data_IF_757296859273
#
_entry.id   IF_757296859273
#
_cell.length_a   1.000
_cell.length_b   1.000
_cell.length_c   1.000
_cell.angle_alpha   90.00
_cell.angle_beta   90.00
_cell.angle_gamma   90.00
#
_symmetry.space_group_name_H-M   'P 1'
#
loop_
_entity.id
_entity.type
_entity.pdbx_description
1 polymer ?
#
# COMPACT_ATOMS: atom_id res chain seq x y z
N UNK A 1 79.89 36.02 53.55
CA UNK A 1 80.32 34.32 53.75
C UNK A 1 78.35 34.00 54.19
N UNK A 2 77.93 33.10 53.84
CA UNK A 2 77.33 32.20 52.38
C UNK A 2 76.37 33.14 52.05
N UNK A 3 75.83 33.30 50.45
CA UNK A 3 76.01 32.40 49.26
C UNK A 3 75.45 31.00 49.67
N UNK A 4 74.18 30.62 48.92
CA UNK A 4 73.31 29.79 48.76
C UNK A 4 72.44 29.96 47.52
N UNK A 5 73.01 30.09 46.37
CA UNK A 5 72.41 29.37 45.40
C UNK A 5 71.00 29.70 44.82
N UNK A 6 70.68 30.49 44.43
CA UNK A 6 69.21 30.25 43.10
C UNK A 6 69.53 29.10 41.91
N UNK A 7 68.86 28.23 42.73
CA UNK A 7 68.74 26.63 41.52
C UNK A 7 67.26 26.95 40.83
N UNK A 8 67.30 28.10 39.71
CA UNK A 8 66.05 28.14 38.71
C UNK A 8 66.62 27.06 37.85
N UNK A 9 65.92 25.70 37.83
CA UNK A 9 65.55 24.87 36.88
C UNK A 9 64.74 25.74 35.92
N UNK A 10 64.99 25.53 34.42
CA UNK A 10 64.71 26.17 33.09
C UNK A 10 63.18 25.12 32.89
N UNK A 11 62.13 26.11 33.15
CA UNK A 11 60.99 25.51 32.51
C UNK A 11 61.02 24.41 31.28
N UNK A 12 61.42 23.54 31.17
CA UNK A 12 61.09 22.37 29.95
C UNK A 12 59.76 23.07 29.16
N UNK A 13 59.92 23.48 28.12
CA UNK A 13 58.88 23.79 27.18
C UNK A 13 58.50 22.22 27.05
N UNK A 14 57.62 21.79 26.96
CA UNK A 14 56.63 20.49 26.96
C UNK A 14 56.26 20.82 24.97
N UNK A 15 57.01 19.85 24.22
CA UNK A 15 56.48 19.94 22.97
C UNK A 15 55.21 19.88 22.50
N UNK A 16 55.03 20.81 22.00
CA UNK A 16 53.47 21.04 21.25
C UNK A 16 53.63 19.77 20.95
N UNK A 17 52.08 18.86 20.98
CA UNK A 17 51.63 17.94 20.40
C UNK A 17 51.62 18.23 19.27
N UNK A 18 52.20 17.01 18.62
CA UNK A 18 52.41 16.86 16.81
C UNK A 18 51.07 16.16 16.48
N UNK A 19 50.38 17.45 16.11
CA UNK A 19 49.32 17.22 15.26
C UNK A 19 48.88 16.20 14.24
N UNK A 20 48.59 14.40 14.27
CA UNK A 20 48.35 13.73 13.49
C UNK A 20 47.37 14.26 12.44
N UNK A 21 47.50 14.99 11.54
CA UNK A 21 46.81 15.50 10.08
C UNK A 21 45.83 14.07 9.64
N UNK A 22 46.38 13.07 9.83
CA UNK A 22 45.79 11.80 9.14
C UNK A 22 44.54 11.50 10.18
N UNK A 23 45.11 11.21 11.44
CA UNK A 23 43.87 11.02 12.66
C UNK A 23 42.82 12.13 12.64
N UNK A 24 42.55 13.47 12.29
CA UNK A 24 42.03 14.02 11.88
C UNK A 24 41.30 14.31 10.67
N UNK A 25 41.91 14.03 9.67
CA UNK A 25 41.17 13.50 8.57
C UNK A 25 40.07 12.50 8.98
N UNK A 26 40.74 11.65 9.40
CA UNK A 26 39.58 10.40 9.27
C UNK A 26 38.98 10.74 10.26
N UNK A 27 38.54 11.23 11.55
CA UNK A 27 37.48 11.81 12.31
C UNK A 27 36.73 12.43 11.32
N UNK A 28 37.28 13.62 10.12
CA UNK A 28 36.20 14.53 9.81
C UNK A 28 35.21 13.36 8.93
N UNK A 29 36.16 12.42 7.96
CA UNK A 29 35.45 11.07 7.27
C UNK A 29 34.10 10.33 8.07
N UNK A 30 34.62 10.51 9.06
CA UNK A 30 33.63 9.68 9.66
C UNK A 30 32.45 10.60 10.54
N UNK A 31 32.64 11.61 11.00
CA UNK A 31 31.58 12.57 10.89
C UNK A 31 30.89 12.82 9.76
N UNK A 32 31.44 13.13 8.55
CA UNK A 32 30.56 12.69 7.30
C UNK A 32 30.01 11.59 6.59
N UNK A 33 29.83 10.45 7.13
CA UNK A 33 29.98 9.05 6.77
C UNK A 33 28.71 9.25 7.89
N UNK A 34 28.59 9.67 9.22
CA UNK A 34 27.53 9.39 10.34
C UNK A 34 25.99 10.61 9.75
N UNK A 35 26.55 11.71 9.30
CA UNK A 35 25.52 12.66 8.58
C UNK A 35 24.98 11.87 7.52
N UNK A 36 26.08 11.68 6.88
CA UNK A 36 25.24 10.93 5.45
C UNK A 36 24.16 10.08 5.99
N UNK A 37 24.73 8.83 6.59
CA UNK A 37 24.08 7.61 7.04
C UNK A 37 22.47 8.34 7.48
N UNK A 38 23.06 9.18 9.04
CA UNK A 38 21.20 9.68 9.28
C UNK A 38 20.55 10.20 8.07
N UNK A 39 20.88 10.85 6.71
CA UNK A 39 20.31 11.26 6.23
C UNK A 39 19.66 10.24 5.36
N UNK A 40 19.76 9.16 4.93
CA UNK A 40 19.93 8.09 3.70
C UNK A 40 18.50 7.04 4.75
N UNK A 41 19.05 7.02 5.92
CA UNK A 41 18.49 6.11 6.97
C UNK A 41 16.66 6.97 7.26
N UNK A 42 16.79 8.91 7.59
CA UNK A 42 15.56 9.27 7.54
C UNK A 42 14.72 9.42 5.72
N UNK A 43 15.51 9.23 5.46
CA UNK A 43 14.70 8.85 3.69
C UNK A 43 14.08 7.88 3.00
N UNK A 44 14.83 6.53 3.92
CA UNK A 44 14.46 5.14 4.01
C UNK A 44 12.95 5.12 4.61
N UNK A 45 12.87 5.92 5.82
CA UNK A 45 11.94 5.82 6.53
C UNK A 45 10.79 6.87 6.34
N UNK A 46 10.86 8.02 5.34
CA UNK A 46 10.11 8.53 4.55
C UNK A 46 9.24 7.52 3.68
N UNK A 47 10.21 7.10 2.74
CA UNK A 47 9.45 6.17 1.88
C UNK A 47 9.08 5.22 2.12
N UNK A 48 9.08 4.44 3.18
CA UNK A 48 8.75 3.37 3.92
C UNK A 48 7.16 3.95 4.47
N UNK A 49 7.22 5.14 5.15
CA UNK A 49 5.60 5.35 5.45
C UNK A 49 4.55 5.35 4.61
N UNK A 50 5.38 6.30 3.03
CA UNK A 50 4.34 6.58 1.99
C UNK A 50 4.30 5.41 1.50
N UNK A 51 4.83 3.88 1.84
CA UNK A 51 4.83 2.91 1.21
C UNK A 51 3.72 2.48 1.75
N UNK A 52 3.84 2.11 3.30
CA UNK A 52 2.52 2.02 4.05
C UNK A 52 1.61 2.42 3.68
N UNK A 53 1.44 3.69 3.62
CA UNK A 53 -0.14 4.98 3.46
C UNK A 53 -0.68 3.59 2.39
N UNK A 54 -0.09 3.74 1.12
CA UNK A 54 -0.47 3.26 0.09
C UNK A 54 -0.99 1.59 -0.47
N UNK A 55 -0.06 0.83 0.87
CA UNK A 55 -0.90 -0.48 1.34
C UNK A 55 -1.80 -0.36 1.66
N UNK A 56 -2.58 0.47 3.05
CA UNK A 56 -3.43 0.53 3.52
C UNK A 56 -4.53 1.19 2.49
N UNK A 57 -4.12 1.97 1.60
CA UNK A 57 -5.32 2.66 0.78
C UNK A 57 -5.52 1.36 -0.03
N UNK A 58 -4.44 0.71 -0.50
CA UNK A 58 -5.17 -0.84 -1.80
C UNK A 58 -6.04 -1.73 -1.05
N UNK A 59 -5.50 -1.89 0.39
CA UNK A 59 -6.75 -2.59 1.12
C UNK A 59 -7.87 -2.36 1.48
N UNK A 60 -8.09 -0.71 1.32
CA UNK A 60 -9.43 -0.47 1.96
C UNK A 60 -10.15 -0.39 -0.24
N UNK A 61 -9.36 -0.20 -0.98
CA UNK A 61 -10.29 -0.05 -2.09
C UNK A 61 -10.60 -1.58 -2.57
N UNK A 62 -9.49 -2.91 -2.31
CA UNK A 62 -10.33 -3.66 -2.33
C UNK A 62 -11.40 -4.65 -1.54
N UNK A 63 -11.29 -3.59 0.10
CA UNK A 63 -12.28 -4.31 0.60
C UNK A 63 -13.58 -3.35 0.06
N UNK A 64 -13.24 -2.21 -0.62
CA UNK A 64 -14.84 -1.80 -1.01
C UNK A 64 -15.36 -2.39 -2.39
N UNK A 65 -13.80 -2.93 -3.17
CA UNK A 65 -14.53 -3.56 -4.27
C UNK A 65 -15.42 -5.27 -3.96
N UNK A 66 -14.69 -5.59 -2.93
CA UNK A 66 -15.14 -6.86 -2.61
C UNK A 66 -16.34 -6.81 -1.68
N UNK A 67 -16.56 -6.08 -0.93
CA UNK A 67 -17.95 -5.24 -0.44
C UNK A 67 -19.18 -4.69 -1.28
N UNK A 68 -18.40 -3.93 -2.25
CA UNK A 68 -19.70 -3.95 -3.41
C UNK A 68 -19.94 -5.46 -3.99
N UNK A 69 -18.86 -5.81 -4.39
CA UNK A 69 -19.49 -7.36 -5.26
C UNK A 69 -20.44 -8.12 -4.29
N UNK A 70 -20.23 -8.35 -3.58
CA UNK A 70 -21.07 -9.05 -2.42
C UNK A 70 -22.06 -8.62 -2.19
N UNK A 71 -22.38 -7.51 -1.88
CA UNK A 71 -23.89 -6.68 -1.27
C UNK A 71 -24.63 -6.66 -2.64
N UNK A 72 -24.28 -6.12 -3.10
CA UNK A 72 -24.68 -5.92 -4.49
C UNK A 72 -24.77 -7.28 -5.90
N UNK A 73 -24.49 -8.14 -5.73
CA UNK A 73 -24.71 -9.78 -5.90
C UNK A 73 -26.24 -9.98 -4.93
N UNK A 74 -25.81 -10.19 -3.89
CA UNK A 74 -26.94 -10.33 -2.74
C UNK A 74 -28.06 -9.57 -3.37
N UNK A 75 -28.37 -8.41 -3.13
CA UNK A 75 -29.21 -7.30 -3.85
C UNK A 75 -29.71 -7.67 -5.15
N UNK A 76 -28.94 -8.17 -6.23
CA UNK A 76 -29.47 -8.59 -7.42
C UNK A 76 -30.36 -10.19 -7.54
N UNK A 77 -29.68 -10.80 -6.27
CA UNK A 77 -30.13 -12.05 -6.67
C UNK A 77 -31.32 -11.99 -5.83
N UNK A 78 -31.72 -11.23 -4.58
CA UNK A 78 -33.00 -11.35 -4.22
C UNK A 78 -33.70 -10.61 -5.08
N UNK A 79 -33.90 -9.66 -5.71
CA UNK A 79 -34.14 -8.86 -6.60
C UNK A 79 -34.58 -10.25 -7.89
N UNK A 80 -33.83 -10.88 -8.28
CA UNK A 80 -34.29 -11.73 -9.14
C UNK A 80 -35.33 -12.91 -9.00
N UNK A 81 -34.54 -13.06 -7.43
CA UNK A 81 -35.34 -14.51 -7.03
C UNK A 81 -37.20 -13.71 -6.45
N UNK A 82 -37.44 -12.42 -6.08
CA UNK A 82 -38.90 -12.16 -6.05
C UNK A 82 -39.39 -12.53 -7.58
N UNK A 83 -38.39 -11.82 -8.80
CA UNK A 83 -39.16 -11.88 -9.94
C UNK A 83 -39.47 -13.36 -10.32
N UNK A 84 -38.48 -14.89 -10.21
CA UNK A 84 -39.20 -15.67 -10.48
C UNK A 84 -40.00 -16.49 -9.42
N UNK A 85 -40.19 -15.88 -8.33
CA UNK A 85 -41.45 -15.99 -7.34
C UNK A 85 -42.89 -15.82 -7.80
N UNK A 86 -42.95 -13.79 -8.57
CA UNK A 86 -43.37 -13.45 -9.54
C UNK A 86 -43.94 -14.27 -10.78
N UNK A 87 -43.30 -14.71 -11.18
CA UNK A 87 -43.10 -15.76 -12.88
C UNK A 87 -44.07 -17.17 -12.50
N UNK A 88 -43.42 -17.67 -10.94
CA UNK A 88 -44.01 -19.09 -10.96
C UNK A 88 -45.70 -19.14 -10.44
N UNK A 89 -46.07 -17.58 -9.96
CA UNK A 89 -47.41 -17.61 -9.38
C UNK A 89 -48.44 -17.37 -10.49
N UNK A 90 -48.02 -16.19 -11.47
CA UNK A 90 -48.11 -15.87 -12.80
C UNK A 90 -48.90 -17.21 -13.20
N UNK A 91 -48.06 -17.70 -13.77
CA UNK A 91 -47.82 -19.25 -14.93
C UNK A 91 -48.99 -20.12 -13.89
N UNK A 92 -48.81 -20.12 -12.55
CA UNK A 92 -49.64 -21.15 -11.71
C UNK A 92 -50.76 -20.74 -11.90
N UNK A 93 -51.34 -19.18 -11.82
CA UNK A 93 -52.60 -18.84 -12.34
C UNK A 93 -53.17 -18.95 -13.99
N UNK A 94 -51.99 -19.20 -14.50
CA UNK A 94 -52.61 -19.17 -16.01
C UNK A 94 -53.02 -20.72 -16.05
N UNK A 95 -52.44 -21.90 -15.66
CA UNK A 95 -52.35 -23.18 -15.37
C UNK A 95 -53.76 -23.78 -15.01
N UNK A 96 -54.23 -23.01 -14.04
CA UNK A 96 -55.16 -23.43 -13.06
C UNK A 96 -56.87 -22.56 -14.68
N UNK A 97 -56.93 -21.47 -14.69
CA UNK A 97 -57.86 -20.75 -16.03
C UNK A 97 -57.59 -21.77 -16.91
N UNK A 98 -56.45 -22.11 -17.19
CA UNK A 98 -56.43 -23.34 -18.30
C UNK A 98 -57.24 -24.70 -18.22
N UNK A 99 -56.88 -25.33 -17.26
CA UNK A 99 -57.53 -26.28 -16.76
C UNK A 99 -59.15 -26.62 -16.35
N UNK A 100 -59.59 -25.59 -15.81
CA UNK A 100 -60.42 -25.73 -15.33
C UNK A 100 -61.42 -24.05 -15.16
N UNK A 101 -61.98 -24.12 -16.89
CA UNK A 101 -62.71 -22.38 -17.25
C UNK A 101 -63.98 -22.47 -15.88
N UNK A 102 -64.51 -23.54 -16.09
CA UNK A 102 -65.93 -23.27 -15.40
C UNK A 102 -65.48 -24.35 -13.76
N UNK A 103 -64.46 -23.76 -13.10
CA UNK A 103 -64.26 -24.41 -11.74
C UNK A 103 -65.32 -23.81 -10.52
N UNK A 104 -65.13 -24.16 -9.79
CA UNK A 104 -66.28 -23.83 -8.69
C UNK A 104 -65.27 -23.24 -7.82
N UNK A 105 -66.53 -22.25 -6.69
CA UNK A 105 -65.94 -21.40 -5.84
C UNK A 105 -64.37 -21.72 -5.17
N UNK A 106 -63.96 -22.56 -4.96
CA UNK A 106 -62.62 -23.49 -4.53
C UNK A 106 -61.41 -23.21 -5.43
N UNK A 107 -61.54 -23.53 -6.43
CA UNK A 107 -60.45 -22.73 -7.42
C UNK A 107 -60.77 -21.84 -7.70
N UNK A 108 -61.57 -20.67 -7.85
CA UNK A 108 -61.60 -19.21 -8.04
C UNK A 108 -60.73 -18.66 -6.93
N UNK A 109 -60.90 -18.72 -5.75
CA UNK A 109 -60.22 -18.97 -4.47
C UNK A 109 -58.51 -18.77 -4.53
N UNK A 110 -58.18 -20.02 -4.93
CA UNK A 110 -57.15 -20.53 -5.55
C UNK A 110 -56.64 -19.58 -6.40
N UNK A 111 -56.78 -19.26 -7.88
CA UNK A 111 -56.77 -18.73 -8.29
C UNK A 111 -56.22 -16.93 -8.11
N UNK A 112 -57.71 -16.62 -6.94
CA UNK A 112 -57.17 -15.13 -6.42
C UNK A 112 -56.04 -15.01 -5.63
N UNK A 113 -55.82 -16.13 -4.90
CA UNK A 113 -54.50 -16.31 -4.02
C UNK A 113 -53.05 -16.23 -4.62
N UNK A 114 -53.40 -16.80 -5.68
CA UNK A 114 -51.86 -16.85 -6.87
C UNK A 114 -52.15 -15.49 -7.24
N UNK A 115 -52.79 -15.27 -8.08
CA UNK A 115 -52.45 -13.32 -8.25
C UNK A 115 -52.29 -12.34 -7.65
N UNK A 116 -53.03 -12.50 -6.00
CA UNK A 116 -52.71 -11.63 -5.20
C UNK A 116 -51.07 -11.80 -4.50
N UNK A 117 -50.37 -13.23 -4.28
CA UNK A 117 -49.17 -13.34 -4.23
C UNK A 117 -48.74 -12.83 -5.31
N UNK A 118 -48.84 -13.27 -6.58
CA UNK A 118 -47.83 -12.59 -7.99
C UNK A 118 -47.62 -11.10 -7.32
N UNK A 119 -48.87 -10.18 -7.40
CA UNK A 119 -49.30 -8.50 -7.25
C UNK A 119 -47.78 -8.51 -5.68
N UNK A 120 -48.17 -9.35 -4.99
CA UNK A 120 -47.21 -8.74 -3.89
C UNK A 120 -45.99 -8.92 -4.22
N UNK A 121 -45.32 -9.88 -4.75
CA UNK A 121 -43.59 -9.97 -5.21
C UNK A 121 -43.51 -9.07 -5.97
N UNK A 122 -44.29 -8.49 -6.92
CA UNK A 122 -44.16 -7.38 -7.96
C UNK A 122 -43.91 -5.87 -6.96
N UNK A 123 -44.81 -6.17 -5.84
CA UNK A 123 -44.92 -4.75 -5.29
C UNK A 123 -43.27 -4.37 -4.82
N UNK A 124 -42.73 -5.65 -3.82
CA UNK A 124 -41.32 -5.72 -3.37
C UNK A 124 -40.49 -5.17 -4.27
N UNK A 125 -41.13 -5.97 -5.95
CA UNK A 125 -40.05 -5.67 -6.69
C UNK A 125 -40.20 -4.41 -7.02
N UNK A 126 -39.41 -3.46 -6.88
CA UNK A 126 -39.41 -1.83 -6.71
C UNK A 126 -39.81 -1.83 -8.19
N UNK A 127 -41.31 -1.16 -8.65
CA UNK A 127 -41.66 -0.88 -10.21
C UNK A 127 -40.72 -0.16 -11.26
N UNK A 128 -40.06 0.44 -10.33
CA UNK A 128 -38.97 1.23 -11.21
C UNK A 128 -37.51 0.07 -11.90
N UNK A 129 -37.45 -0.82 -10.77
CA UNK A 129 -35.99 -1.66 -11.21
C UNK A 129 -37.47 -2.85 -12.34
N UNK A 130 -38.38 -3.19 -11.81
CA UNK A 130 -38.69 -4.08 -12.93
C UNK A 130 -38.77 -3.79 -14.30
N UNK A 131 -39.50 -2.42 -14.60
CA UNK A 131 -39.32 -1.71 -15.98
C UNK A 131 -38.15 -1.54 -16.59
N UNK A 132 -36.51 -1.47 -15.30
CA UNK A 132 -35.56 -1.20 -16.07
C UNK A 132 -34.64 -2.72 -16.58
N UNK A 133 -34.96 -3.63 -16.08
CA UNK A 133 -34.27 -5.07 -15.82
C UNK A 133 -35.30 -5.95 -16.73
N UNK A 134 -36.65 -5.60 -16.63
CA UNK A 134 -37.38 -6.80 -17.53
C UNK A 134 -36.78 -6.26 -18.91
N UNK A 135 -36.63 -7.61 -19.75
CA UNK A 135 -36.31 -7.75 -21.53
C UNK A 135 -37.83 -7.60 -21.75
N UNK A 136 -37.98 -7.12 -23.10
CA UNK A 136 -39.03 -7.04 -24.08
C UNK A 136 -39.65 -8.90 -23.70
N UNK A 137 -39.24 -9.74 -23.55
CA UNK A 137 -39.43 -11.36 -24.36
C UNK A 137 -40.09 -11.80 -22.64
N UNK A 138 -40.01 -10.43 -21.60
CA UNK A 138 -40.05 -11.08 -20.21
C UNK A 138 -39.38 -11.69 -19.49
N UNK A 139 -38.33 -11.81 -19.66
CA UNK A 139 -36.98 -12.44 -19.14
C UNK A 139 -36.42 -11.06 -18.33
N UNK A 140 -35.74 -11.67 -17.34
CA UNK A 140 -35.05 -10.62 -16.11
C UNK A 140 -33.62 -10.45 -16.17
N UNK A 141 -33.02 -8.95 -16.96
CA UNK A 141 -31.50 -8.40 -16.86
C UNK A 141 -30.82 -9.20 -16.08
N UNK A 142 -30.42 -9.95 -14.95
CA UNK A 142 -29.97 -10.25 -14.09
C UNK A 142 -28.15 -9.04 -14.10
N UNK A 143 -27.39 -9.76 -15.53
CA UNK A 143 -26.03 -9.28 -15.99
C UNK A 143 -26.07 -7.77 -15.82
N UNK A 144 -26.94 -7.17 -16.39
CA UNK A 144 -27.02 -5.77 -16.97
C UNK A 144 -27.44 -4.98 -15.66
N UNK A 145 -28.22 -5.83 -14.65
CA UNK A 145 -28.45 -4.53 -12.84
C UNK A 145 -27.50 -5.03 -12.44
N UNK A 146 -26.09 -6.25 -12.11
CA UNK A 146 -25.34 -6.33 -11.94
C UNK A 146 -23.94 -5.46 -12.28
N UNK A 147 -24.07 -5.29 -13.31
CA UNK A 147 -23.17 -4.22 -14.00
C UNK A 147 -23.40 -2.59 -13.84
N UNK A 148 -24.89 -2.30 -13.69
CA UNK A 148 -25.33 -1.25 -13.35
C UNK A 148 -24.96 -0.81 -12.18
N UNK A 149 -25.04 -1.46 -10.77
CA UNK A 149 -24.60 -1.83 -9.27
C UNK A 149 -22.87 -1.65 -9.24
N UNK A 150 -22.45 -2.36 -10.29
CA UNK A 150 -20.99 -2.31 -9.84
C UNK A 150 -20.42 -1.11 -10.47
N UNK A 151 -21.29 -0.39 -11.64
CA UNK A 151 -20.28 0.78 -12.74
C UNK A 151 -20.76 1.87 -11.58
N UNK A 152 -22.10 1.87 -10.67
CA UNK A 152 -22.48 2.94 -9.57
C UNK A 152 -21.54 3.11 -8.46
N UNK A 153 -21.49 1.69 -7.90
CA UNK A 153 -20.41 1.78 -6.76
C UNK A 153 -18.74 2.71 -7.60
N UNK A 154 -18.44 1.75 -8.66
CA UNK A 154 -16.76 2.31 -9.45
C UNK A 154 -17.00 3.87 -9.06
N UNK A 155 -18.46 4.22 -9.52
CA UNK A 155 -18.38 6.25 -9.67
C UNK A 155 -18.48 6.73 -8.17
N UNK A 156 -18.79 6.06 -6.99
CA UNK A 156 -19.21 6.19 -5.45
C UNK A 156 -17.68 6.16 -4.59
N UNK A 157 -17.06 5.35 -5.23
CA UNK A 157 -15.16 4.77 -4.66
C UNK A 157 -14.41 4.12 -5.40
N UNK A 158 -13.16 4.58 -5.41
CA UNK A 158 -12.06 4.35 -5.94
C UNK A 158 -12.03 2.67 -5.67
N UNK A 159 -12.35 1.48 -6.66
CA UNK A 159 -12.26 0.40 -6.33
C UNK A 159 -10.68 -0.20 -6.87
N UNK A 160 -9.74 0.00 -7.29
CA UNK A 160 -8.75 0.32 -8.06
C UNK A 160 -7.85 -0.03 -7.44
N UNK A 161 -7.42 -1.20 -6.49
CA UNK A 161 -6.08 -1.57 -5.50
C UNK A 161 -4.86 -1.64 -6.40
N UNK A 162 -5.23 -1.74 -7.21
CA UNK A 162 -3.86 -2.25 -8.49
C UNK A 162 -2.82 -1.00 -8.44
N UNK A 163 -3.50 0.66 -8.74
CA UNK A 163 -2.55 1.41 -8.82
C UNK A 163 -1.84 1.45 -7.10
N UNK A 164 -2.93 1.38 -6.16
CA UNK A 164 -2.26 1.89 -5.06
C UNK A 164 -0.92 0.66 -5.10
N UNK A 165 -1.37 -0.21 -4.74
CA UNK A 165 -0.72 -1.51 -4.60
C UNK A 165 0.98 -1.06 -5.53
N UNK A 166 0.68 -0.69 -6.33
CA UNK A 166 2.10 -0.64 -7.62
C UNK A 166 2.87 0.10 -7.13
N UNK A 167 1.91 1.65 -6.53
CA UNK A 167 2.56 2.93 -5.79
C UNK A 167 3.74 2.36 -4.64
N UNK A 168 2.87 1.49 -4.07
CA UNK A 168 3.58 0.66 -2.85
C UNK A 168 4.62 0.08 -3.21
N UNK A 169 4.52 -0.46 -4.14
CA UNK A 169 6.06 -1.52 -4.43
C UNK A 169 6.81 -0.40 -4.97
N UNK A 170 6.66 0.80 -5.57
CA UNK A 170 7.90 1.60 -6.05
C UNK A 170 8.31 2.04 -4.93
N UNK A 171 7.88 2.78 -3.97
CA UNK A 171 7.76 3.07 -2.61
C UNK A 171 9.00 2.44 -1.76
N UNK A 172 8.43 0.69 -1.78
CA UNK A 172 9.23 -0.24 -1.27
C UNK A 172 10.46 -0.49 -1.63
N UNK A 173 10.64 -1.15 -3.54
CA UNK A 173 11.87 -0.43 -4.23
C UNK A 173 12.95 0.59 -3.74
N UNK A 174 12.32 1.56 -3.57
CA UNK A 174 13.19 2.71 -3.27
C UNK A 174 13.96 2.51 -1.69
N UNK A 175 12.92 2.47 -0.82
CA UNK A 175 13.61 2.11 0.54
C UNK A 175 14.45 1.21 0.52
N UNK A 176 14.18 -0.42 -0.28
CA UNK A 176 14.88 -1.32 -0.19
C UNK A 176 16.60 -0.85 -0.96
N UNK A 177 16.03 0.00 -2.10
CA UNK A 177 18.06 0.77 -2.54
C UNK A 177 18.31 1.52 -1.83
N UNK A 178 17.61 2.39 -0.69
CA UNK A 178 18.15 3.33 0.49
C UNK A 178 19.15 2.46 1.36
N UNK A 179 18.16 1.04 1.73
CA UNK A 179 18.48 0.41 2.66
C UNK A 179 20.17 -0.23 2.24
N UNK A 180 20.04 -0.75 1.18
CA UNK A 180 21.36 -0.69 0.33
C UNK A 180 22.52 0.04 0.48
N UNK A 181 22.60 1.07 -0.04
CA UNK A 181 23.10 2.32 0.12
C UNK A 181 23.68 2.50 1.72
N UNK A 182 23.15 2.58 2.92
CA UNK A 182 23.32 2.53 3.97
C UNK A 182 24.20 1.06 4.27
N UNK A 183 23.69 0.27 3.86
CA UNK A 183 25.28 -1.00 4.44
C UNK A 183 26.13 -0.28 3.63
N UNK A 184 26.49 0.15 2.49
CA UNK A 184 27.54 0.52 2.24
C UNK A 184 27.79 1.39 2.91
N UNK A 185 27.57 2.43 3.67
CA UNK A 185 27.85 3.39 4.54
C UNK A 185 28.59 3.32 5.48
N UNK A 186 27.81 2.16 6.36
CA UNK A 186 28.67 1.74 7.29
C UNK A 186 29.43 0.59 7.06
N UNK A 187 29.96 -0.09 5.84
CA UNK A 187 31.27 -0.72 5.54
C UNK A 187 32.10 -0.03 5.73
N UNK A 188 32.03 1.60 5.18
CA UNK A 188 32.88 2.72 4.96
C UNK A 188 33.43 3.12 6.42
N UNK A 189 32.05 2.92 7.63
CA UNK A 189 32.68 3.28 8.76
C UNK A 189 33.85 2.10 9.13
N UNK A 190 33.28 1.06 9.36
CA UNK A 190 34.03 0.11 9.58
C UNK A 190 35.62 0.11 8.97
N UNK A 191 35.68 0.75 7.32
CA UNK A 191 37.15 0.71 7.12
C UNK A 191 37.82 2.27 7.85
N UNK A 192 37.27 2.89 8.04
CA UNK A 192 37.76 4.21 8.70
C UNK A 192 38.11 3.99 10.19
N UNK A 193 37.22 3.17 11.08
CA UNK A 193 37.99 3.13 12.30
C UNK A 193 38.85 1.72 12.04
N UNK A 194 39.09 1.00 11.71
CA UNK A 194 40.25 0.03 11.09
C UNK A 194 41.68 0.53 11.46
N UNK A 195 41.48 1.92 10.50
CA UNK A 195 42.19 2.45 10.19
C UNK A 195 43.22 3.19 11.53
N UNK A 196 42.93 3.11 12.54
CA UNK A 196 43.22 3.48 13.62
C UNK A 196 44.23 2.10 14.48
N UNK A 197 43.72 0.92 13.74
CA UNK A 197 44.15 -0.58 14.73
C UNK A 197 45.33 -1.06 13.83
N UNK A 198 46.07 -0.16 11.99
CA UNK A 198 47.20 -0.76 11.38
C UNK A 198 48.14 0.28 11.70
N UNK A 199 49.23 0.09 11.45
CA UNK A 199 50.48 0.80 10.88
C UNK A 199 51.02 0.33 9.86
N UNK A 200 51.71 1.79 9.33
CA UNK A 200 52.33 1.68 7.91
C UNK A 200 51.34 1.68 6.83
N UNK A 201 51.98 0.82 5.43
CA UNK A 201 51.48 2.05 4.03
C UNK A 201 49.95 1.28 3.68
N UNK A 202 49.24 0.43 5.05
CA UNK A 202 47.76 -0.38 4.65
C UNK A 202 47.07 1.01 5.13
N UNK A 203 47.54 1.98 5.78
CA UNK A 203 46.24 2.87 6.51
C UNK A 203 46.21 3.68 5.90
N UNK A 204 46.87 4.15 4.60
CA UNK A 204 46.49 5.33 3.37
C UNK A 204 45.64 4.29 2.60
N UNK A 205 45.72 2.51 2.12
CA UNK A 205 44.55 2.29 1.41
C UNK A 205 43.09 2.19 2.24
N UNK A 206 43.04 2.02 3.37
CA UNK A 206 42.21 1.79 4.48
C UNK A 206 41.02 2.98 4.41
N UNK A 207 42.15 4.23 4.52
CA UNK A 207 41.59 5.60 3.98
C UNK A 207 41.15 5.87 2.91
N UNK A 208 41.67 5.73 1.71
CA UNK A 208 41.36 5.77 0.47
C UNK A 208 40.00 5.14 -0.10
N UNK A 209 39.79 3.75 0.51
CA UNK A 209 38.59 2.66 0.70
C UNK A 209 37.80 2.85 1.58
N UNK A 210 37.88 3.34 2.46
CA UNK A 210 36.47 4.51 2.55
C UNK A 210 35.96 5.45 2.13
N UNK A 211 37.07 6.42 2.17
CA UNK A 211 36.62 7.76 1.08
C UNK A 211 35.66 7.63 -0.12
N UNK A 212 35.84 6.45 -0.77
CA UNK A 212 35.78 5.62 -2.09
C UNK A 212 34.28 5.31 -1.54
N UNK A 213 33.82 4.64 -0.80
CA UNK A 213 32.67 4.03 -0.30
C UNK A 213 32.00 5.25 -0.02
N UNK A 214 32.26 5.95 0.98
CA UNK A 214 31.36 7.55 1.11
C UNK A 214 31.04 8.21 -0.23
N UNK A 215 31.78 8.49 -1.40
CA UNK A 215 31.84 8.88 -2.44
C UNK A 215 30.41 8.15 -3.13
N UNK A 216 30.62 7.00 -3.47
CA UNK A 216 30.12 6.25 -3.63
C UNK A 216 28.72 5.76 -3.54
N UNK A 217 28.56 5.84 -2.21
CA UNK A 217 27.32 5.97 -1.50
C UNK A 217 26.68 6.96 -1.12
N UNK A 218 27.09 8.30 -1.45
CA UNK A 218 26.20 8.87 -1.33
C UNK A 218 25.81 9.39 -2.73
N UNK A 219 26.69 9.24 -3.59
CA UNK A 219 26.28 9.31 -5.63
C UNK A 219 24.97 8.67 -5.46
N UNK A 220 24.79 6.97 -4.80
CA UNK A 220 23.94 5.77 -5.29
C UNK A 220 22.91 6.43 -4.71
N UNK A 221 23.25 6.90 -3.56
CA UNK A 221 22.09 7.60 -2.43
C UNK A 221 21.08 8.86 -3.45
N UNK A 222 21.56 10.02 -3.97
CA UNK A 222 21.69 10.55 -4.74
C UNK A 222 20.76 10.14 -6.22
N UNK A 223 21.83 9.52 -6.50
CA UNK A 223 20.62 8.76 -8.20
C UNK A 223 19.27 8.11 -7.95
N UNK A 224 19.60 7.20 -6.86
CA UNK A 224 17.85 6.85 -6.82
C UNK A 224 17.10 7.81 -6.29
N UNK A 225 17.55 9.10 -5.96
CA UNK A 225 16.79 9.96 -5.75
C UNK A 225 15.91 10.64 -6.89
N UNK A 226 16.83 10.54 -7.70
CA UNK A 226 16.04 11.36 -9.07
C UNK A 226 15.68 10.51 -10.19
N UNK A 227 15.78 9.18 -10.01
CA UNK A 227 15.31 8.18 -11.06
C UNK A 227 14.18 7.22 -10.54
N UNK A 228 13.61 7.80 -9.56
CA UNK A 228 12.03 7.24 -8.86
C UNK A 228 11.08 8.37 -8.90
#
# INVERSE_FOLDING_TARGET
MAEQNADSKPHQEEPAPEVDSLANLVAVLIAVATILGAVVAWRAALSEDIAGDSDYAGIRCLNWAEEARTIHSVDAYEDYRLFLAYRRNDLLGDLIEEKEPESGTFLDQKREEARQLAEINVSFLDQSKASRYLSRDGSFALDRELGEKWAAARRKRDMNSEVQFSAADRYRKKTEAQLKAGVLLTFSLVLLTLVESFAGPIRYALVAGGALFIVWGSIWALLLERLS
#
